data_IF_253914312389
#
_entry.id   IF_253914312389
#
_cell.length_a   1.000
_cell.length_b   1.000
_cell.length_c   1.000
_cell.angle_alpha   90.00
_cell.angle_beta   90.00
_cell.angle_gamma   90.00
#
_symmetry.space_group_name_H-M   'P 1'
#
loop_
_entity.id
_entity.type
_entity.pdbx_description
1 polymer ?
#
# COMPACT_ATOMS: atom_id res chain seq x y z
N UNK A 1 -4.90 -18.02 59.04
CA UNK A 1 -5.03 -18.28 57.93
C UNK A 1 -5.47 -17.71 56.69
N UNK A 2 -4.84 -16.94 56.04
CA UNK A 2 -4.94 -16.38 54.97
C UNK A 2 -5.26 -16.85 53.38
N UNK A 3 -6.47 -17.22 52.84
CA UNK A 3 -6.25 -17.62 51.46
C UNK A 3 -5.71 -17.25 50.11
N UNK A 4 -5.48 -17.56 48.94
CA UNK A 4 -4.50 -17.35 48.35
C UNK A 4 -5.05 -16.46 47.39
N UNK A 5 -5.19 -15.03 47.16
CA UNK A 5 -6.10 -14.63 46.18
C UNK A 5 -6.00 -15.15 44.68
N UNK A 6 -6.92 -15.45 44.11
CA UNK A 6 -6.75 -16.14 43.20
C UNK A 6 -6.34 -15.03 41.60
N UNK A 7 -5.14 -15.59 41.09
CA UNK A 7 -4.84 -14.48 39.90
C UNK A 7 -5.75 -14.85 39.04
N UNK A 8 -6.47 -14.00 38.62
CA UNK A 8 -7.62 -13.59 37.43
C UNK A 8 -6.90 -13.91 36.32
N UNK A 9 -6.23 -15.04 35.63
CA UNK A 9 -5.68 -15.00 34.17
C UNK A 9 -6.49 -14.26 33.00
N UNK A 10 -5.49 -13.16 32.74
CA UNK A 10 -5.74 -12.30 31.64
C UNK A 10 -6.27 -12.85 30.59
N UNK A 11 -7.69 -12.69 29.81
CA UNK A 11 -8.09 -13.35 28.38
C UNK A 11 -6.89 -13.29 27.61
N UNK A 12 -6.83 -14.96 27.07
CA UNK A 12 -5.90 -14.93 26.20
C UNK A 12 -6.44 -13.52 24.65
N UNK A 13 -5.98 -12.97 24.43
CA UNK A 13 -6.18 -12.10 22.97
C UNK A 13 -5.91 -12.95 21.90
N UNK A 14 -7.32 -13.61 21.41
CA UNK A 14 -6.83 -14.29 19.87
C UNK A 14 -6.51 -13.59 19.04
N UNK A 15 -5.33 -14.38 18.59
CA UNK A 15 -4.60 -13.15 17.05
C UNK A 15 -5.85 -13.38 15.95
N UNK A 16 -5.96 -12.73 15.93
CA UNK A 16 -6.88 -12.14 14.45
C UNK A 16 -5.80 -12.59 13.66
N UNK A 17 -6.17 -13.77 12.71
CA UNK A 17 -5.41 -14.39 11.04
C UNK A 17 -4.82 -13.20 10.04
N UNK A 18 -3.78 -13.42 9.95
CA UNK A 18 -2.89 -12.11 9.45
C UNK A 18 -2.59 -12.45 7.70
N UNK A 19 -3.10 -13.53 7.73
CA UNK A 19 -2.35 -14.55 6.47
C UNK A 19 -3.70 -13.40 4.88
N UNK A 20 -4.81 -13.80 5.56
CA UNK A 20 -5.89 -13.09 4.25
C UNK A 20 -5.32 -11.61 3.91
N UNK A 21 -5.39 -10.75 4.91
CA UNK A 21 -4.52 -9.56 4.70
C UNK A 21 -3.79 -8.88 3.94
N UNK A 22 -2.66 -10.28 4.14
CA UNK A 22 -1.62 -9.72 3.54
C UNK A 22 -1.67 -10.53 1.92
N UNK A 23 -2.61 -11.29 1.75
CA UNK A 23 -2.59 -12.29 0.34
C UNK A 23 -3.98 -10.73 -0.34
N UNK A 24 -4.67 -9.73 0.25
CA UNK A 24 -5.44 -8.68 -0.02
C UNK A 24 -4.17 -7.88 -0.75
N UNK A 25 -3.26 -7.25 -0.03
CA UNK A 25 -2.18 -6.14 -0.04
C UNK A 25 -1.27 -6.55 -1.09
N UNK A 26 -1.29 -7.99 -1.26
CA UNK A 26 -0.18 -8.20 -2.09
C UNK A 26 -0.87 -8.09 -3.90
N UNK A 27 -2.07 -8.91 -3.86
CA UNK A 27 -3.13 -8.87 -4.77
C UNK A 27 -3.41 -7.40 -5.10
N UNK A 28 -3.67 -6.78 -4.55
CA UNK A 28 -3.47 -4.78 -4.66
C UNK A 28 -2.87 -4.48 -5.07
N UNK A 29 -1.31 -4.56 -4.61
CA UNK A 29 -0.37 -4.18 -5.12
C UNK A 29 0.16 -4.43 -5.97
N UNK A 30 0.11 -5.80 -6.81
CA UNK A 30 0.28 -6.13 -7.58
C UNK A 30 -0.30 -5.50 -9.37
N UNK A 31 -1.86 -5.63 -8.67
CA UNK A 31 -2.60 -4.76 -9.68
C UNK A 31 -2.03 -3.24 -9.99
N UNK A 32 -2.07 -2.33 -8.88
CA UNK A 32 -1.89 -1.51 -9.00
C UNK A 32 -0.11 -0.82 -9.82
N UNK A 33 0.67 -1.68 -9.42
CA UNK A 33 1.72 -1.93 -10.31
C UNK A 33 1.68 -1.60 -11.96
N UNK A 34 0.95 -3.12 -12.14
CA UNK A 34 0.35 -3.66 -13.12
C UNK A 34 -0.30 -2.27 -14.04
N UNK A 35 -1.43 -1.78 -12.93
CA UNK A 35 -2.12 -0.87 -14.17
C UNK A 35 -1.03 0.42 -13.83
N UNK A 36 -0.23 1.42 -12.66
CA UNK A 36 0.48 2.19 -13.71
C UNK A 36 1.19 1.95 -14.51
N UNK A 37 2.09 1.08 -14.43
CA UNK A 37 2.94 1.05 -15.65
C UNK A 37 2.37 0.60 -16.92
N UNK A 38 1.44 0.12 -17.21
CA UNK A 38 0.73 -0.57 -18.43
C UNK A 38 -0.68 0.28 -18.74
N UNK A 39 -1.27 -0.35 -17.64
CA UNK A 39 -3.13 0.39 -17.66
C UNK A 39 -3.33 1.86 -18.05
N UNK A 40 -2.33 2.55 -17.19
CA UNK A 40 -2.17 4.56 -17.40
C UNK A 40 -1.80 4.92 -18.68
N UNK A 41 -0.59 4.51 -19.01
CA UNK A 41 0.12 4.90 -20.22
C UNK A 41 -0.99 4.53 -21.66
N UNK A 42 -1.40 3.19 -21.31
CA UNK A 42 -2.41 3.10 -22.72
C UNK A 42 -3.73 3.44 -22.72
N UNK A 43 -4.14 3.70 -21.44
CA UNK A 43 -5.65 4.42 -21.63
C UNK A 43 -5.73 5.87 -22.14
N UNK A 44 -4.42 6.93 -21.42
CA UNK A 44 -4.40 7.79 -21.39
C UNK A 44 -4.02 8.00 -23.37
N UNK A 45 -3.21 7.21 -23.67
CA UNK A 45 -3.04 7.34 -25.12
C UNK A 45 -4.16 6.90 -26.13
N UNK A 46 -5.25 6.15 -25.61
CA UNK A 46 -6.55 5.89 -26.25
C UNK A 46 -7.51 7.16 -25.84
N UNK A 47 -7.75 7.65 -24.73
CA UNK A 47 -8.28 8.66 -24.78
C UNK A 47 -7.91 10.02 -25.12
N UNK A 48 -6.55 10.41 -25.16
CA UNK A 48 -5.84 11.10 -25.95
C UNK A 48 -5.01 10.97 -26.74
N UNK A 49 -5.23 11.05 -28.19
CA UNK A 49 -4.27 10.90 -29.01
C UNK A 49 -2.87 11.47 -29.34
N UNK A 50 -3.19 12.79 -28.96
CA UNK A 50 -2.10 13.86 -29.05
C UNK A 50 -1.20 13.78 -27.75
N UNK A 51 -1.18 12.64 -26.91
CA UNK A 51 -0.82 12.21 -25.58
C UNK A 51 0.81 12.27 -26.22
N UNK A 52 2.07 11.73 -25.76
CA UNK A 52 3.54 11.21 -25.44
C UNK A 52 3.46 9.90 -26.15
N UNK A 53 4.28 9.17 -27.08
CA UNK A 53 3.78 8.17 -27.35
C UNK A 53 3.68 6.52 -26.29
N UNK A 54 3.10 6.08 -26.48
CA UNK A 54 2.70 4.98 -25.16
C UNK A 54 4.64 4.22 -24.77
N UNK A 55 5.33 4.18 -25.78
CA UNK A 55 6.43 3.61 -25.04
C UNK A 55 7.20 4.71 -24.39
N UNK A 56 7.20 5.67 -24.35
CA UNK A 56 7.97 6.94 -23.48
C UNK A 56 7.17 7.35 -22.23
N UNK A 57 5.56 7.73 -22.66
CA UNK A 57 4.68 6.81 -21.21
C UNK A 57 4.78 6.05 -20.46
N UNK A 58 5.08 4.37 -20.49
CA UNK A 58 5.96 3.92 -19.81
C UNK A 58 6.77 3.68 -19.66
N UNK A 59 7.88 4.23 -20.18
CA UNK A 59 9.71 4.60 -19.98
C UNK A 59 9.39 5.32 -18.23
N UNK A 60 8.43 6.54 -18.49
CA UNK A 60 8.58 7.87 -17.51
C UNK A 60 7.64 6.92 -16.51
N UNK A 61 6.95 5.81 -16.45
CA UNK A 61 5.92 5.35 -14.82
C UNK A 61 6.86 4.98 -14.97
N UNK A 62 7.99 3.74 -15.60
CA UNK A 62 8.39 2.92 -14.91
C UNK A 62 9.69 3.54 -13.89
N UNK A 63 10.00 4.55 -14.43
CA UNK A 63 11.32 5.49 -14.18
C UNK A 63 10.36 5.97 -12.44
N UNK A 64 9.27 6.35 -12.26
CA UNK A 64 8.47 6.90 -10.94
C UNK A 64 8.25 5.87 -10.07
N UNK A 65 8.30 4.40 -10.82
CA UNK A 65 7.78 3.20 -9.94
C UNK A 65 9.46 2.85 -9.60
N UNK A 66 10.59 2.95 -9.68
CA UNK A 66 11.42 2.69 -9.15
C UNK A 66 11.77 2.57 -7.63
N UNK A 67 11.33 3.73 -6.81
CA UNK A 67 10.77 3.19 -5.24
C UNK A 67 10.32 2.28 -5.12
N UNK A 68 8.92 1.49 -5.70
CA UNK A 68 7.73 1.20 -5.45
C UNK A 68 8.30 -0.37 -5.88
N UNK A 69 9.06 -0.95 -6.68
CA UNK A 69 10.08 -1.53 -7.34
C UNK A 69 10.37 -2.29 -6.18
N UNK A 70 11.51 -1.32 -5.52
CA UNK A 70 12.44 -1.63 -4.40
C UNK A 70 11.85 -1.93 -3.44
N UNK A 71 10.74 -1.70 -3.06
CA UNK A 71 9.54 -1.95 -1.81
C UNK A 71 8.95 -3.27 -2.11
N UNK A 72 8.71 -3.45 -3.42
CA UNK A 72 8.08 -4.47 -3.76
C UNK A 72 8.54 -5.86 -2.48
N UNK A 73 9.59 -6.76 -2.65
CA UNK A 73 10.13 -7.66 -1.56
C UNK A 73 9.84 -7.81 -0.55
N UNK A 74 9.54 -6.58 -0.23
CA UNK A 74 9.29 -5.87 1.45
C UNK A 74 8.00 -6.21 2.03
N UNK A 75 7.17 -5.63 0.79
CA UNK A 75 5.41 -6.04 1.38
C UNK A 75 5.02 -7.05 0.65
N UNK A 76 5.73 -8.06 -0.10
CA UNK A 76 5.21 -9.46 -0.44
C UNK A 76 5.96 -10.06 0.78
N UNK A 77 7.00 -9.80 1.53
CA UNK A 77 7.05 -10.77 2.53
C UNK A 77 6.17 -10.23 3.69
N UNK A 78 6.29 -9.14 4.21
CA UNK A 78 5.10 -8.66 5.01
C UNK A 78 5.49 -9.19 6.60
N UNK A 79 6.78 -9.41 6.87
CA UNK A 79 7.39 -9.91 7.93
C UNK A 79 7.88 -8.86 8.95
N UNK A 80 8.57 -7.65 8.72
CA UNK A 80 8.91 -6.43 9.11
C UNK A 80 7.99 -5.38 9.12
N UNK A 81 7.52 -5.01 10.41
CA UNK A 81 7.04 -3.97 10.54
C UNK A 81 7.72 -2.96 10.28
N UNK A 82 8.83 -2.78 10.52
CA UNK A 82 9.51 -1.30 9.94
C UNK A 82 9.73 -1.16 8.24
N UNK A 83 9.94 -2.29 7.61
CA UNK A 83 9.89 -1.94 6.28
C UNK A 83 8.22 -1.83 5.83
N UNK A 84 7.50 -2.52 6.49
CA UNK A 84 5.97 -1.84 5.85
C UNK A 84 5.43 -0.76 6.55
N UNK A 85 6.36 -0.01 7.43
CA UNK A 85 5.89 1.45 7.79
C UNK A 85 6.45 2.32 6.82
N UNK A 86 7.62 2.09 6.67
CA UNK A 86 8.79 2.75 5.59
C UNK A 86 7.79 2.80 4.12
N UNK A 87 7.53 1.72 4.07
CA UNK A 87 6.05 1.57 2.57
C UNK A 87 5.36 2.28 2.63
N UNK A 88 4.42 2.32 3.84
CA UNK A 88 3.13 3.05 3.85
C UNK A 88 3.51 4.92 3.76
N UNK A 89 4.73 5.35 4.36
CA UNK A 89 5.41 6.38 3.91
C UNK A 89 5.23 6.90 2.55
N UNK A 90 6.28 5.80 1.75
CA UNK A 90 6.30 5.87 0.21
C UNK A 90 4.79 6.10 -0.43
N UNK A 91 4.08 4.99 0.10
CA UNK A 91 2.82 5.03 -0.63
C UNK A 91 2.00 6.60 -0.22
N UNK A 92 1.66 7.06 0.81
CA UNK A 92 1.56 8.12 1.58
C UNK A 92 2.10 9.73 -0.12
N UNK A 93 2.96 8.97 -0.17
CA UNK A 93 3.56 9.91 -1.45
C UNK A 93 3.40 10.18 -2.58
N UNK A 94 3.29 8.71 -2.87
CA UNK A 94 2.09 8.42 -4.36
C UNK A 94 0.83 8.78 -4.31
N UNK A 95 0.45 8.48 -3.30
CA UNK A 95 -1.32 9.10 -3.11
C UNK A 95 -1.52 10.50 -2.89
N UNK A 96 -0.48 10.83 -2.36
CA UNK A 96 -0.34 12.57 -2.42
C UNK A 96 -0.18 13.60 -3.84
N UNK A 97 0.99 12.38 -4.48
CA UNK A 97 0.91 13.04 -6.13
C UNK A 97 0.25 12.66 -7.01
N UNK A 98 -0.64 11.63 -6.75
CA UNK A 98 -1.82 10.89 -7.88
C UNK A 98 -3.02 12.01 -7.36
N UNK A 99 -3.54 12.53 -6.09
CA UNK A 99 -4.31 13.46 -5.43
C UNK A 99 -4.29 14.58 -6.37
N UNK A 100 -2.72 15.31 -6.51
CA UNK A 100 -2.87 16.38 -7.20
C UNK A 100 -2.78 16.43 -8.80
N UNK A 101 -1.70 15.07 -9.35
CA UNK A 101 -2.40 15.12 -10.85
C UNK A 101 -3.96 15.24 -11.00
N UNK A 102 -4.53 13.91 -10.07
CA UNK A 102 -5.59 14.30 -10.32
C UNK A 102 -6.64 15.04 -10.72
N UNK A 103 -6.59 16.01 -9.10
CA UNK A 103 -7.18 17.09 -9.11
C UNK A 103 -7.11 18.60 -10.12
N UNK A 104 -5.57 18.95 -10.93
CA UNK A 104 -4.85 19.39 -11.82
C UNK A 104 -5.94 18.81 -12.98
N UNK A 105 -6.04 17.18 -13.33
CA UNK A 105 -6.88 17.20 -14.45
C UNK A 105 -8.22 17.21 -14.50
N UNK A 106 -8.63 17.45 -13.24
CA UNK A 106 -10.56 17.70 -13.46
C UNK A 106 -10.68 19.16 -13.71
N UNK A 107 -9.94 20.10 -14.12
CA UNK A 107 -10.75 21.27 -14.45
C UNK A 107 -10.20 21.04 -16.48
N UNK A 108 -9.51 20.49 -16.75
CA UNK A 108 -9.50 20.56 -17.96
C UNK A 108 -9.54 19.11 -18.83
N UNK A 109 -9.51 18.33 -18.35
CA UNK A 109 -9.46 16.60 -18.70
C UNK A 109 -11.04 16.11 -19.08
N UNK A 110 -11.23 14.99 -20.04
CA UNK A 110 -12.52 14.89 -20.90
C UNK A 110 -12.81 13.74 -19.24
N UNK A 111 -13.93 13.30 -19.20
CA UNK A 111 -14.68 12.53 -18.04
C UNK A 111 -13.82 11.16 -17.89
N UNK A 112 -13.74 10.52 -19.12
CA UNK A 112 -12.56 9.63 -19.55
C UNK A 112 -11.53 9.91 -19.06
N UNK A 113 -10.59 10.64 -18.80
CA UNK A 113 -9.60 10.31 -18.60
C UNK A 113 -9.02 10.85 -17.07
N UNK A 114 -10.48 11.40 -16.51
CA UNK A 114 -10.51 11.57 -15.11
C UNK A 114 -10.65 10.51 -14.11
N UNK A 115 -11.37 9.49 -14.89
CA UNK A 115 -12.23 8.09 -14.04
C UNK A 115 -10.82 7.49 -14.51
N UNK A 116 -9.24 7.27 -15.13
CA UNK A 116 -8.17 6.73 -15.24
C UNK A 116 -7.30 7.19 -13.84
N UNK A 117 -7.51 8.62 -13.57
CA UNK A 117 -6.78 8.95 -12.60
C UNK A 117 -7.39 8.70 -11.21
N UNK A 118 -8.99 8.30 -11.41
CA UNK A 118 -9.96 7.82 -10.24
C UNK A 118 -9.48 6.40 -9.82
N UNK A 119 -8.59 6.07 -10.61
CA UNK A 119 -8.80 4.35 -10.67
C UNK A 119 -7.04 4.23 -9.76
N UNK A 120 -6.40 4.96 -10.34
CA UNK A 120 -5.05 4.92 -10.04
C UNK A 120 -4.95 5.09 -8.30
N UNK A 121 -5.38 6.42 -8.38
CA UNK A 121 -5.60 7.10 -6.62
C UNK A 121 -6.79 6.43 -5.61
N UNK A 122 -7.80 5.46 -6.06
CA UNK A 122 -8.22 4.33 -5.13
C UNK A 122 -7.66 3.35 -4.66
N UNK A 123 -6.85 2.64 -6.33
CA UNK A 123 -6.18 1.67 -5.71
C UNK A 123 -5.10 1.86 -4.85
N UNK A 124 -4.44 3.01 -4.31
CA UNK A 124 -3.80 3.91 -3.77
C UNK A 124 -4.08 3.87 -2.13
N UNK A 125 -5.22 4.19 -2.36
CA UNK A 125 -5.91 4.35 -1.18
C UNK A 125 -6.40 3.02 -0.69
N UNK A 126 -6.45 1.96 -0.87
CA UNK A 126 -6.74 0.36 -0.71
C UNK A 126 -5.35 0.08 -0.27
N UNK A 127 -4.42 0.20 -0.75
CA UNK A 127 -3.22 -0.37 -0.66
C UNK A 127 -3.04 0.30 0.70
N UNK A 128 -3.06 1.56 1.38
CA UNK A 128 -2.98 2.05 2.19
C UNK A 128 -3.77 1.94 3.42
N UNK A 129 -4.74 1.12 3.29
CA UNK A 129 -5.91 0.67 4.25
C UNK A 129 -5.43 -0.24 4.30
N UNK A 130 -4.98 -1.38 3.73
CA UNK A 130 -4.74 -2.90 3.90
C UNK A 130 -3.27 -2.59 4.65
N UNK A 131 -2.33 -1.66 4.56
CA UNK A 131 -1.01 -1.95 5.23
C UNK A 131 -1.15 -0.93 6.59
N UNK A 132 -2.28 -0.19 6.99
CA UNK A 132 -2.36 0.25 8.26
C UNK A 132 -3.25 -0.76 8.64
N UNK A 133 -4.11 -2.06 8.24
CA UNK A 133 -4.69 -2.85 8.81
C UNK A 133 -3.76 -3.63 9.18
N UNK A 134 -2.76 -3.97 8.33
CA UNK A 134 -1.78 -5.05 8.85
C UNK A 134 -1.20 -4.65 9.48
N UNK A 135 -0.66 -3.10 9.54
CA UNK A 135 0.64 -2.62 10.93
C UNK A 135 0.16 -2.93 12.09
N UNK A 136 -1.51 -2.30 12.22
CA UNK A 136 -2.24 -2.39 13.19
C UNK A 136 -1.87 -3.95 13.84
N UNK A 137 -1.98 -5.07 13.58
CA UNK A 137 -2.48 -6.16 13.38
C UNK A 137 -0.60 -7.41 14.34
N UNK A 138 0.21 -6.25 13.25
CA UNK A 138 1.59 -6.92 13.92
C UNK A 138 1.98 -6.55 14.86
N UNK A 139 2.97 -7.55 15.95
CA UNK A 139 3.29 -6.70 17.65
C UNK A 139 4.11 -5.61 17.16
N UNK A 140 3.57 -4.97 17.92
CA UNK A 140 4.39 -3.57 18.24
C UNK A 140 6.32 -4.02 18.70
N UNK A 141 7.04 -2.79 18.14
CA UNK A 141 8.22 -3.26 18.19
C UNK A 141 8.61 -3.06 19.48
N UNK A 142 8.28 -2.40 20.67
CA UNK A 142 8.25 -2.65 22.07
C UNK A 142 8.19 -3.69 22.84
N UNK A 143 7.31 -4.42 22.03
CA UNK A 143 7.37 -6.43 22.48
C UNK A 143 8.50 -6.73 22.18
N UNK A 144 9.84 -6.61 22.11
CA UNK A 144 10.70 -7.02 21.91
C UNK A 144 11.19 -7.58 23.49
N UNK A 145 10.91 -8.80 23.41
CA UNK A 145 11.01 -9.59 24.70
C UNK A 145 12.33 -9.15 25.86
N UNK A 146 11.80 -8.88 27.14
CA UNK A 146 12.72 -8.77 28.17
C UNK A 146 13.17 -10.40 28.08
N UNK A 147 13.85 -11.06 27.92
CA UNK A 147 14.06 -12.33 27.90
C UNK A 147 14.58 -12.45 29.72
N UNK A 148 13.62 -13.39 30.38
CA UNK A 148 14.45 -12.63 32.30
C UNK A 148 15.83 -13.81 32.29
N UNK A 149 16.94 -12.98 32.55
CA UNK A 149 18.23 -13.08 33.04
C UNK A 149 18.29 -13.98 33.51
N UNK A 150 18.29 -15.21 33.51
CA UNK A 150 18.62 -16.43 34.33
C UNK A 150 19.95 -16.13 34.62
#
# INVERSE_FOLDING_TARGET
MTAPAKKTAKPVKVKKPIAPIRQRLMVTWLIWLAYRLLGLPILINVFNPSSPDIVGGVAWQALWLVPALILTPSILRGRSPYALLISSMFILVYLGGSGVVLFARAYGSSWAEIAVYIIDFVLLLSINFWLFILLKRLPSMNNVVKKPRQ
#
